data_IF_675675146985
#
_entry.id   IF_675675146985
#
_cell.length_a   1.000
_cell.length_b   1.000
_cell.length_c   1.000
_cell.angle_alpha   90.00
_cell.angle_beta   90.00
_cell.angle_gamma   90.00
#
_symmetry.space_group_name_H-M   'P 1'
#
loop_
_entity.id
_entity.type
_entity.pdbx_description
1 polymer ?
#
# COMPACT_ATOMS: atom_id res chain seq x y z
N UNK A 1 24.34 -18.43 -61.96
CA UNK A 1 22.69 -17.83 -61.90
C UNK A 1 22.36 -19.40 -60.96
N UNK A 2 21.46 -19.35 -59.85
CA UNK A 2 20.63 -20.28 -59.36
C UNK A 2 20.59 -20.04 -58.06
N UNK A 3 19.64 -18.97 -57.68
CA UNK A 3 18.98 -18.96 -56.46
C UNK A 3 18.06 -19.81 -56.23
N UNK A 4 17.96 -20.38 -54.92
CA UNK A 4 17.22 -21.44 -53.91
C UNK A 4 17.94 -21.44 -52.59
N UNK A 5 17.10 -20.83 -51.89
CA UNK A 5 16.63 -21.27 -50.38
C UNK A 5 15.88 -20.55 -49.48
N UNK A 6 14.90 -19.78 -49.74
CA UNK A 6 13.82 -19.21 -48.98
C UNK A 6 13.66 -20.44 -47.71
N UNK A 7 13.66 -20.27 -47.07
CA UNK A 7 13.29 -20.64 -45.48
C UNK A 7 12.22 -19.91 -44.85
N UNK A 8 10.91 -20.14 -45.01
CA UNK A 8 9.96 -19.18 -44.42
C UNK A 8 9.96 -19.92 -42.80
N UNK A 9 10.39 -19.14 -41.72
CA UNK A 9 9.63 -19.71 -40.41
C UNK A 9 9.24 -18.20 -39.69
N UNK A 10 7.98 -18.30 -40.02
CA UNK A 10 6.89 -17.77 -39.24
C UNK A 10 6.63 -18.04 -37.89
N UNK A 11 7.50 -17.59 -36.87
CA UNK A 11 6.77 -17.52 -35.64
C UNK A 11 5.49 -16.96 -35.23
N UNK A 12 4.60 -17.77 -35.42
CA UNK A 12 3.28 -17.49 -34.86
C UNK A 12 3.56 -17.07 -33.25
N UNK A 13 3.21 -15.98 -32.88
CA UNK A 13 3.55 -15.45 -31.48
C UNK A 13 1.72 -15.97 -31.17
N UNK A 14 1.60 -16.83 -30.50
CA UNK A 14 0.36 -17.21 -29.67
C UNK A 14 0.52 -16.44 -28.96
N UNK A 15 -0.38 -15.06 -29.02
CA UNK A 15 -0.90 -14.19 -27.60
C UNK A 15 -1.42 -15.00 -27.01
N UNK A 16 -0.54 -15.28 -25.88
CA UNK A 16 -1.39 -16.14 -24.65
C UNK A 16 -2.31 -14.53 -23.75
N UNK A 17 -3.67 -15.21 -23.65
CA UNK A 17 -4.46 -14.39 -23.15
C UNK A 17 -3.67 -14.34 -21.24
N UNK A 18 -3.23 -13.10 -20.65
CA UNK A 18 -3.17 -12.84 -19.59
C UNK A 18 -4.41 -13.07 -18.97
N UNK A 19 -4.78 -14.30 -18.31
CA UNK A 19 -5.94 -14.55 -17.22
C UNK A 19 -5.41 -13.55 -16.21
N UNK A 20 -5.59 -12.13 -16.13
CA UNK A 20 -5.96 -11.70 -14.93
C UNK A 20 -7.04 -12.28 -13.64
N UNK A 21 -5.81 -13.13 -13.01
CA UNK A 21 -5.89 -14.08 -11.66
C UNK A 21 -7.04 -13.25 -11.35
N UNK A 22 -7.89 -13.42 -10.34
CA UNK A 22 -8.71 -12.69 -9.46
C UNK A 22 -8.14 -13.03 -8.38
N UNK A 23 -7.24 -11.87 -7.76
CA UNK A 23 -6.64 -12.26 -6.66
C UNK A 23 -7.95 -12.17 -5.25
N UNK A 24 -7.78 -13.10 -4.86
CA UNK A 24 -8.08 -13.85 -4.17
C UNK A 24 -7.68 -13.27 -2.26
N UNK A 25 -7.28 -12.43 -2.45
CA UNK A 25 -6.35 -11.49 -1.61
C UNK A 25 -7.50 -11.70 0.06
N UNK A 26 -7.68 -12.25 1.31
CA UNK A 26 -8.44 -12.21 2.35
C UNK A 26 -8.78 -11.10 2.54
N UNK A 27 -10.35 -10.91 2.60
CA UNK A 27 -10.63 -9.77 2.65
C UNK A 27 -10.98 -9.34 4.73
N UNK A 28 -10.14 -9.31 4.68
CA UNK A 28 -9.57 -8.94 6.13
C UNK A 28 -9.14 -7.57 6.35
N UNK A 29 -8.79 -6.95 7.09
CA UNK A 29 -8.02 -5.66 7.59
C UNK A 29 -6.95 -5.97 7.36
N UNK A 30 -6.49 -5.78 6.18
CA UNK A 30 -5.04 -5.65 5.72
C UNK A 30 -3.88 -5.37 6.88
N UNK A 31 -2.76 -5.64 6.38
CA UNK A 31 -1.46 -5.54 7.67
C UNK A 31 -1.74 -4.35 7.85
N UNK A 32 -1.82 -3.92 9.32
CA UNK A 32 -1.42 -2.35 9.71
C UNK A 32 0.13 -1.89 8.94
N UNK A 33 -0.13 -0.88 8.54
CA UNK A 33 1.01 -0.11 7.59
C UNK A 33 1.97 0.16 9.00
N UNK A 34 3.64 -0.28 8.57
CA UNK A 34 5.00 -0.18 9.41
C UNK A 34 5.27 1.42 9.22
N UNK A 35 6.02 2.10 10.04
CA UNK A 35 6.96 3.27 9.56
C UNK A 35 7.84 3.55 8.51
N UNK A 36 7.92 1.90 7.56
CA UNK A 36 9.14 2.34 6.84
C UNK A 36 8.10 2.27 5.69
N UNK A 37 6.59 2.34 5.49
CA UNK A 37 5.82 2.05 4.47
C UNK A 37 5.48 4.00 4.09
N UNK A 38 6.03 4.65 5.10
CA UNK A 38 5.84 6.24 5.09
C UNK A 38 7.16 6.63 4.80
N UNK A 39 8.24 6.73 5.74
CA UNK A 39 9.60 6.75 5.23
C UNK A 39 10.38 6.24 3.86
N UNK A 40 9.66 7.43 3.12
CA UNK A 40 10.11 6.76 1.31
C UNK A 40 11.49 7.12 1.33
N UNK A 41 12.61 8.14 1.81
CA UNK A 41 13.59 8.31 1.83
C UNK A 41 14.20 7.69 2.37
N UNK A 42 14.23 6.79 3.85
CA UNK A 42 14.76 6.12 4.66
C UNK A 42 15.44 6.74 5.40
N UNK A 43 15.43 7.95 5.72
CA UNK A 43 15.51 9.22 6.39
C UNK A 43 15.61 8.67 8.17
N UNK A 44 14.57 8.42 9.13
CA UNK A 44 14.04 7.64 9.77
C UNK A 44 12.92 8.67 10.35
N UNK A 45 12.52 9.56 9.63
CA UNK A 45 11.66 10.64 10.06
C UNK A 45 10.47 10.51 8.70
N UNK A 46 9.31 10.61 9.44
CA UNK A 46 8.29 10.53 8.24
C UNK A 46 7.97 12.28 7.93
N UNK A 47 8.27 13.33 7.21
CA UNK A 47 7.37 14.28 6.61
C UNK A 47 6.15 14.68 6.53
N UNK A 48 5.10 15.57 6.27
CA UNK A 48 3.99 15.93 6.28
C UNK A 48 3.86 14.78 5.10
N UNK A 49 4.26 15.70 3.69
CA UNK A 49 4.61 15.28 2.22
C UNK A 49 4.47 13.83 2.35
N UNK A 50 5.59 13.09 2.64
CA UNK A 50 5.70 11.50 2.90
C UNK A 50 4.28 10.65 3.18
N UNK A 51 4.10 11.74 4.45
CA UNK A 51 2.56 10.72 5.22
C UNK A 51 1.95 11.22 4.32
N UNK A 52 1.02 12.56 3.43
CA UNK A 52 0.00 12.36 2.46
C UNK A 52 0.53 11.54 1.22
N UNK A 53 1.47 11.16 0.84
CA UNK A 53 1.95 10.70 -0.39
C UNK A 53 1.34 9.07 -0.40
N UNK A 54 2.11 8.29 1.05
CA UNK A 54 2.14 7.07 1.37
C UNK A 54 0.42 7.12 1.88
N UNK A 55 -0.39 8.15 2.55
CA UNK A 55 -1.66 8.01 2.67
C UNK A 55 -2.18 7.97 1.48
N UNK A 56 -2.01 8.44 0.22
CA UNK A 56 -3.07 8.61 -1.12
C UNK A 56 -2.32 7.55 -2.29
N UNK A 57 -1.67 6.62 -1.72
CA UNK A 57 -1.41 5.90 -2.42
C UNK A 57 -2.01 4.47 -2.13
N UNK A 58 -2.12 4.27 -0.69
CA UNK A 58 -3.25 3.45 0.13
C UNK A 58 -4.39 3.64 -0.37
N UNK A 59 -4.59 4.92 -0.64
CA UNK A 59 -6.21 5.28 -0.86
C UNK A 59 -6.17 4.48 -2.03
N UNK A 60 -5.39 4.96 -3.27
CA UNK A 60 -5.58 4.47 -4.55
C UNK A 60 -5.56 3.19 -4.80
N UNK A 61 -4.76 2.71 -4.15
CA UNK A 61 -4.80 0.75 -4.39
C UNK A 61 -5.79 0.39 -3.73
N UNK A 62 -6.33 0.73 -2.45
CA UNK A 62 -7.66 0.31 -1.71
C UNK A 62 -8.78 -0.10 -2.68
N UNK A 63 -8.78 1.48 -3.63
CA UNK A 63 -10.19 1.60 -4.36
C UNK A 63 -9.57 0.94 -5.93
N UNK A 64 -8.83 0.43 -6.33
CA UNK A 64 -7.89 -0.69 -7.41
C UNK A 64 -8.71 -1.78 -7.19
N UNK A 65 -8.26 -2.09 -5.62
CA UNK A 65 -8.50 -3.70 -5.71
C UNK A 65 -10.50 -3.76 -4.81
N UNK A 66 -10.83 -2.42 -4.82
CA UNK A 66 -12.94 -2.32 -4.86
C UNK A 66 -12.91 -2.64 -3.71
N UNK A 67 -11.67 -2.30 -2.26
CA UNK A 67 -11.73 -1.98 -1.17
C UNK A 67 -12.26 -1.52 -0.58
N UNK A 68 -13.15 -1.45 0.27
CA UNK A 68 -14.15 -0.74 1.17
C UNK A 68 -13.64 0.27 2.11
N UNK A 69 -13.80 1.55 1.98
CA UNK A 69 -12.98 2.68 2.05
C UNK A 69 -13.10 2.70 3.83
N UNK A 70 -13.63 2.28 4.62
CA UNK A 70 -13.62 2.11 6.08
C UNK A 70 -12.38 3.00 6.53
N UNK A 71 -12.77 3.71 7.36
CA UNK A 71 -11.69 4.35 8.41
C UNK A 71 -11.12 5.16 7.98
N UNK A 72 -11.18 6.18 6.55
CA UNK A 72 -10.34 7.59 6.08
C UNK A 72 -10.98 8.54 6.77
N UNK A 73 -12.20 8.89 7.30
CA UNK A 73 -12.51 9.52 8.25
C UNK A 73 -12.55 9.77 9.76
N UNK A 74 -11.32 8.27 10.65
CA UNK A 74 -10.30 8.13 11.46
C UNK A 74 -9.34 7.61 11.56
N UNK A 75 -8.83 8.06 10.38
CA UNK A 75 -7.30 8.21 10.51
C UNK A 75 -6.73 9.54 10.71
N UNK A 76 -6.52 8.69 11.94
CA UNK A 76 -5.08 10.07 12.45
C UNK A 76 -4.66 11.04 11.54
N UNK A 77 -4.65 12.61 11.61
CA UNK A 77 -3.77 13.54 11.16
C UNK A 77 -2.61 13.56 11.66
N UNK A 78 -1.60 14.20 10.85
CA UNK A 78 -0.26 14.18 10.74
C UNK A 78 0.10 15.04 11.78
N UNK A 79 -0.81 16.08 12.28
CA UNK A 79 -0.41 16.67 13.66
C UNK A 79 -1.12 16.37 14.74
N UNK A 80 -1.92 15.30 14.73
CA UNK A 80 -2.04 14.25 15.90
C UNK A 80 -0.68 13.55 16.17
N UNK A 81 -0.40 13.16 15.57
CA UNK A 81 0.48 12.32 15.35
C UNK A 81 2.09 12.83 15.87
N UNK A 82 2.30 13.84 15.47
CA UNK A 82 3.58 15.02 15.64
C UNK A 82 3.60 15.62 17.01
N UNK A 83 2.91 14.69 17.83
CA UNK A 83 3.22 15.37 19.35
C UNK A 83 4.00 16.63 19.78
N UNK A 84 5.59 16.74 18.99
CA UNK A 84 6.31 17.56 19.81
C UNK A 84 6.72 18.29 18.78
N UNK A 85 5.30 18.77 17.68
CA UNK A 85 5.82 19.22 16.16
C UNK A 85 6.88 19.96 15.68
N UNK A 86 7.48 19.06 15.66
CA UNK A 86 9.19 18.94 15.05
C UNK A 86 9.40 19.29 13.60
N UNK A 87 7.72 18.91 12.82
CA UNK A 87 7.67 18.60 11.52
C UNK A 87 7.70 17.17 10.64
N UNK A 88 8.22 16.49 11.87
CA UNK A 88 8.18 15.15 11.32
C UNK A 88 7.87 14.06 12.47
N UNK A 89 7.07 12.72 11.78
CA UNK A 89 6.98 11.46 12.86
C UNK A 89 8.12 11.13 12.78
N UNK A 90 8.58 10.92 14.21
CA UNK A 90 9.74 9.54 14.51
C UNK A 90 8.67 8.65 14.76
N UNK A 91 9.93 7.64 14.70
CA UNK A 91 9.57 5.91 14.94
C UNK A 91 8.68 5.90 16.21
N UNK A 92 8.61 6.36 17.47
CA UNK A 92 8.43 6.55 18.73
C UNK A 92 6.79 7.08 18.59
N UNK A 93 6.72 8.11 17.88
CA UNK A 93 5.33 8.84 17.75
C UNK A 93 4.17 8.15 17.18
N UNK A 94 4.80 7.30 16.06
CA UNK A 94 3.89 6.48 15.19
C UNK A 94 3.96 5.41 15.45
N UNK A 95 4.83 4.30 16.49
CA UNK A 95 4.25 3.46 16.93
C UNK A 95 3.23 3.79 18.74
N UNK A 96 3.30 4.92 18.80
CA UNK A 96 2.87 5.35 20.08
C UNK A 96 0.85 5.75 19.33
N UNK A 97 1.08 6.33 18.43
CA UNK A 97 -0.15 6.55 17.75
C UNK A 97 -0.85 5.07 17.00
N UNK A 98 0.17 4.00 16.69
CA UNK A 98 -0.37 2.87 16.58
C UNK A 98 -0.93 2.02 17.68
N UNK A 99 -0.10 2.13 18.06
CA UNK A 99 -0.94 1.40 19.83
C UNK A 99 -2.39 2.06 20.24
N UNK A 100 -2.76 3.54 20.51
CA UNK A 100 -3.87 3.76 20.20
C UNK A 100 -4.93 3.45 19.50
N UNK A 101 -4.64 3.15 18.33
CA UNK A 101 -5.33 2.64 17.74
C UNK A 101 -5.66 1.36 17.54
N UNK A 102 -4.85 -0.20 18.37
CA UNK A 102 -5.18 -1.03 18.72
C UNK A 102 -5.99 -1.22 20.51
N UNK A 103 -5.36 -0.27 21.39
CA UNK A 103 -6.25 -0.11 21.98
C UNK A 103 -7.66 0.45 22.30
N UNK A 104 -8.13 1.30 20.82
CA UNK A 104 -9.38 1.78 20.68
C UNK A 104 -9.77 0.64 19.89
N UNK A 105 -9.43 -0.33 19.64
CA UNK A 105 -10.06 -1.50 18.61
C UNK A 105 -11.05 -2.35 19.99
N UNK A 106 -12.41 -2.18 20.27
CA UNK A 106 -12.93 -3.67 20.44
C UNK A 106 -12.33 -4.58 19.98
N UNK A 107 -11.66 -5.58 20.96
CA UNK A 107 -11.45 -6.81 20.66
C UNK A 107 -13.38 -7.48 19.90
N UNK A 108 -13.05 -8.02 18.90
CA UNK A 108 -14.26 -8.93 18.40
C UNK A 108 -14.21 -10.36 19.55
N UNK A 109 -15.73 -10.14 20.32
CA UNK A 109 -15.80 -11.48 20.99
C UNK A 109 -15.45 -12.65 20.44
N UNK A 110 -14.24 -13.29 21.33
CA UNK A 110 -13.84 -14.80 21.38
C UNK A 110 -14.70 -15.67 20.34
N UNK A 111 -14.47 -15.87 19.16
CA UNK A 111 -15.96 -17.10 18.95
C UNK A 111 -15.58 -18.37 19.94
#
# INVERSE_FOLDING_TARGET
>A
MKLSCLASLAALFIALPAAAQPSTRPMGPGPMPVFADFDGNGDGRITEQEFIDARSKRIAERATEGRAMRGLSQAADFKEIDTNSDGGLSREEFDANQSRHIQNRPMPPAR
#
